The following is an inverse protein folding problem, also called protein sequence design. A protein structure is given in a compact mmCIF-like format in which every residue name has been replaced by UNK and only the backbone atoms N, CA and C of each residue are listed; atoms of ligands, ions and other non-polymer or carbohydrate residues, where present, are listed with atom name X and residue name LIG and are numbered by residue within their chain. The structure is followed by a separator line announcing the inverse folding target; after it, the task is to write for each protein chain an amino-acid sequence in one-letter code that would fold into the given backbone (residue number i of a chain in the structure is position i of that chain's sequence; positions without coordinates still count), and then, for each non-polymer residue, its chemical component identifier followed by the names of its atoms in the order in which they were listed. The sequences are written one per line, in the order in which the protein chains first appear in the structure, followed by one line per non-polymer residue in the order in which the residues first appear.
data_IF_794556649990
#
_entry.id   IF_794556649990
#
_cell.length_a   1.000
_cell.length_b   1.000
_cell.length_c   1.000
_cell.angle_alpha   90.00
_cell.angle_beta   90.00
_cell.angle_gamma   90.00
#
_symmetry.space_group_name_H-M   'P 1'
#
loop_
_entity.id
_entity.type
_entity.pdbx_description
1 polymer ?
#
# COMPACT_ATOMS: atom_id res chain seq x y z
N UNK A 1 -50.10 -54.54 -44.31
CA UNK A 1 -48.37 -54.71 -43.97
C UNK A 1 -48.71 -53.22 -43.37
N UNK A 2 -48.31 -53.00 -42.38
CA UNK A 2 -48.12 -51.85 -41.65
C UNK A 2 -46.95 -51.13 -40.93
N UNK A 3 -45.93 -49.99 -41.82
CA UNK A 3 -44.30 -50.08 -41.15
C UNK A 3 -44.80 -49.00 -40.11
N UNK A 4 -43.67 -49.28 -39.01
CA UNK A 4 -43.59 -48.61 -38.10
C UNK A 4 -43.10 -47.78 -38.45
N UNK A 5 -43.38 -46.11 -37.77
CA UNK A 5 -42.73 -44.93 -37.43
C UNK A 5 -42.23 -44.85 -36.33
N UNK A 6 -40.37 -44.35 -36.85
CA UNK A 6 -39.51 -44.50 -35.66
C UNK A 6 -39.57 -43.02 -35.63
N UNK A 7 -39.91 -42.84 -34.07
CA UNK A 7 -39.64 -41.04 -33.46
C UNK A 7 -38.48 -40.83 -32.59
N UNK A 8 -37.89 -40.42 -33.09
CA UNK A 8 -36.57 -39.44 -32.60
C UNK A 8 -37.00 -38.66 -31.39
N UNK A 9 -35.81 -39.03 -30.55
CA UNK A 9 -36.72 -37.87 -29.44
C UNK A 9 -35.01 -36.27 -29.61
N UNK A 10 -35.61 -35.27 -29.75
CA UNK A 10 -34.99 -34.19 -29.76
C UNK A 10 -34.30 -33.97 -28.57
N UNK A 11 -33.08 -34.23 -28.50
CA UNK A 11 -32.40 -33.44 -26.96
C UNK A 11 -32.14 -32.03 -27.35
N UNK A 12 -32.89 -31.13 -26.44
CA UNK A 12 -32.69 -29.86 -26.31
C UNK A 12 -31.18 -29.70 -25.75
N UNK A 13 -30.26 -28.94 -26.19
CA UNK A 13 -29.20 -28.80 -25.42
C UNK A 13 -29.30 -27.20 -25.11
N UNK A 14 -29.50 -27.73 -23.56
CA UNK A 14 -29.48 -26.01 -23.32
C UNK A 14 -28.10 -25.77 -23.00
N UNK A 15 -28.22 -24.48 -23.44
CA UNK A 15 -26.94 -23.17 -23.55
C UNK A 15 -26.83 -22.65 -21.74
N UNK A 16 -26.00 -23.44 -21.11
CA UNK A 16 -25.53 -22.31 -19.67
C UNK A 16 -24.66 -21.38 -20.13
N UNK A 17 -25.08 -20.77 -19.97
CA UNK A 17 -24.50 -18.92 -20.07
C UNK A 17 -24.00 -19.33 -18.77
N UNK A 18 -22.53 -19.28 -18.93
CA UNK A 18 -21.32 -18.97 -17.99
C UNK A 18 -21.92 -16.84 -17.44
N UNK A 19 -22.61 -17.17 -16.31
CA UNK A 19 -22.53 -15.59 -15.67
C UNK A 19 -21.18 -15.32 -15.49
N UNK A 20 -20.90 -14.19 -16.04
CA UNK A 20 -19.30 -13.76 -15.87
C UNK A 20 -19.54 -13.17 -14.99
N UNK A 21 -18.60 -13.27 -13.99
CA UNK A 21 -18.50 -12.19 -12.39
C UNK A 21 -18.28 -11.55 -12.58
N UNK A 22 -18.91 -10.51 -12.41
CA UNK A 22 -18.86 -8.80 -12.47
C UNK A 22 -17.59 -8.51 -11.74
N UNK A 23 -16.59 -7.53 -12.71
CA UNK A 23 -15.21 -8.11 -11.13
C UNK A 23 -15.58 -6.54 -10.44
N UNK A 24 -15.50 -6.67 -8.99
CA UNK A 24 -15.71 -5.89 -8.47
C UNK A 24 -15.05 -4.30 -8.74
N UNK A 25 -15.25 -3.02 -8.59
CA UNK A 25 -15.18 -2.10 -8.75
C UNK A 25 -14.49 -1.46 -7.98
N UNK A 26 -13.04 -0.98 -7.94
CA UNK A 26 -11.74 -0.45 -7.37
C UNK A 26 -11.82 1.15 -7.30
N UNK A 27 -12.70 2.10 -7.65
CA UNK A 27 -12.64 3.26 -7.68
C UNK A 27 -14.18 3.28 -6.60
N UNK A 28 -13.16 4.52 -5.89
CA UNK A 28 -14.06 5.53 -5.02
C UNK A 28 -13.09 6.52 -4.58
N UNK A 29 -14.05 7.45 -3.77
CA UNK A 29 -13.82 8.43 -3.12
C UNK A 29 -14.00 8.67 -1.84
N UNK A 30 -13.11 9.37 -1.14
CA UNK A 30 -13.52 9.45 0.03
C UNK A 30 -13.02 11.26 0.66
N UNK A 31 -13.70 11.76 1.18
CA UNK A 31 -13.26 12.84 1.25
C UNK A 31 -13.48 14.01 2.53
N UNK A 32 -12.97 14.45 3.44
CA UNK A 32 -13.34 15.53 4.30
C UNK A 32 -12.17 16.94 4.89
N UNK A 33 -13.09 18.03 4.85
CA UNK A 33 -13.02 19.45 5.22
C UNK A 33 -11.38 19.60 5.28
N UNK A 34 -10.62 20.30 5.36
CA UNK A 34 -9.62 20.79 5.87
C UNK A 34 -8.79 22.27 5.51
N UNK A 35 -8.72 23.02 6.33
CA UNK A 35 -7.93 24.69 5.73
C UNK A 35 -8.34 25.12 4.81
N UNK A 36 -10.07 25.22 4.79
CA UNK A 36 -10.64 26.41 3.59
C UNK A 36 -10.91 25.35 2.62
N UNK A 37 -10.24 23.77 2.15
CA UNK A 37 -10.38 23.25 1.16
C UNK A 37 -10.88 21.74 1.65
N UNK A 38 -10.80 20.38 0.99
CA UNK A 38 -11.03 19.21 1.41
C UNK A 38 -9.56 18.24 0.91
N UNK A 39 -9.38 17.56 1.72
CA UNK A 39 -8.88 15.91 1.77
C UNK A 39 -9.50 15.60 0.77
N UNK A 40 -8.76 14.93 -0.44
CA UNK A 40 -9.51 13.79 -1.07
C UNK A 40 -8.82 12.50 -1.11
N UNK A 41 -8.89 11.67 -1.03
CA UNK A 41 -8.39 10.17 -1.17
C UNK A 41 -9.45 9.26 -2.33
N UNK A 42 -8.36 9.29 -3.64
CA UNK A 42 -9.51 7.80 -4.42
C UNK A 42 -8.40 6.82 -4.76
N UNK A 43 -9.33 6.13 -4.99
CA UNK A 43 -8.81 4.64 -5.79
C UNK A 43 -9.19 4.54 -6.87
N UNK A 44 -8.81 3.26 -7.59
CA UNK A 44 -9.26 2.36 -8.73
C UNK A 44 -8.97 1.39 -9.05
N UNK A 45 -9.78 0.99 -10.01
CA UNK A 45 -10.44 -0.45 -10.64
C UNK A 45 -9.08 -1.11 -11.39
N UNK A 46 -7.98 -0.07 -11.72
CA UNK A 46 -6.65 -0.19 -12.42
C UNK A 46 -5.83 -0.97 -11.66
N UNK A 47 -5.58 -0.34 -10.55
CA UNK A 47 -5.09 -0.12 -9.01
C UNK A 47 -5.73 -1.73 -7.93
N UNK A 48 -6.44 -2.11 -8.28
CA UNK A 48 -6.95 -3.01 -7.60
C UNK A 48 -7.87 -2.38 -6.70
N UNK A 49 -8.35 -0.99 -6.31
CA UNK A 49 -8.38 -0.50 -5.13
C UNK A 49 -7.38 0.30 -4.15
N UNK A 50 -6.15 0.05 -4.91
CA UNK A 50 -5.11 0.96 -4.11
C UNK A 50 -5.64 2.39 -4.19
N UNK A 51 -4.70 2.83 -3.35
CA UNK A 51 -4.84 4.85 -3.37
C UNK A 51 -4.04 5.40 -4.52
N UNK A 52 -4.44 5.75 -5.41
CA UNK A 52 -3.49 6.27 -6.88
C UNK A 52 -3.92 7.60 -6.38
N UNK A 53 -4.42 8.01 -5.87
CA UNK A 53 -4.53 9.74 -5.75
C UNK A 53 -4.95 10.33 -3.93
N UNK A 54 -4.14 10.96 -3.65
CA UNK A 54 -4.17 12.11 -2.69
C UNK A 54 -4.25 13.33 -2.64
N UNK A 55 -5.39 14.52 -2.79
CA UNK A 55 -5.43 15.84 -3.28
C UNK A 55 -5.81 16.67 -2.03
N UNK A 56 -4.88 17.73 -1.74
CA UNK A 56 -4.91 19.13 -0.88
C UNK A 56 -5.08 20.06 -1.47
N UNK A 57 -6.08 21.15 -1.85
CA UNK A 57 -5.62 22.84 -2.05
C UNK A 57 -5.39 22.39 -3.91
N UNK A 58 -5.83 21.27 -4.35
CA UNK A 58 -5.67 21.26 -5.81
C UNK A 58 -3.90 20.56 -6.38
N UNK A 59 -3.09 20.07 -4.93
CA UNK A 59 -1.67 19.74 -5.14
C UNK A 59 -1.84 17.99 -5.05
N UNK A 60 -1.64 17.61 -6.26
CA UNK A 60 -1.52 15.91 -5.82
C UNK A 60 0.10 15.60 -5.10
N UNK A 61 -0.10 14.56 -3.84
CA UNK A 61 0.96 14.05 -3.27
C UNK A 61 1.53 12.86 -3.92
N UNK A 62 0.71 12.06 -4.49
CA UNK A 62 0.99 10.20 -5.02
C UNK A 62 1.46 10.64 -6.20
N UNK A 63 2.29 9.94 -6.73
CA UNK A 63 2.69 9.21 -7.93
C UNK A 63 2.06 8.04 -8.44
N UNK A 64 1.09 7.67 -9.08
CA UNK A 64 0.60 6.30 -9.50
C UNK A 64 0.54 6.33 -10.67
N UNK A 65 1.72 6.46 -11.54
CA UNK A 65 2.17 5.92 -13.22
C UNK A 65 2.31 4.59 -13.71
N UNK A 66 2.15 4.26 -12.87
CA UNK A 66 2.18 2.36 -13.18
C UNK A 66 1.81 1.80 -11.51
N UNK A 67 1.98 0.08 -11.78
CA UNK A 67 1.30 -0.58 -10.55
C UNK A 67 2.33 -0.66 -8.98
N UNK A 68 3.48 -0.09 -9.48
CA UNK A 68 4.47 -0.33 -8.12
C UNK A 68 4.78 1.11 -7.36
N UNK A 69 3.64 2.26 -7.72
CA UNK A 69 3.93 3.71 -7.61
C UNK A 69 2.86 4.00 -6.62
N UNK A 70 2.18 4.05 -5.53
CA UNK A 70 1.02 4.81 -5.29
C UNK A 70 1.45 5.16 -3.09
N UNK A 71 0.31 5.16 -2.92
CA UNK A 71 -0.07 4.90 -1.27
C UNK A 71 -0.65 3.96 -1.05
N UNK A 72 0.38 3.21 -0.80
CA UNK A 72 0.29 1.37 -0.95
C UNK A 72 1.03 0.78 0.32
N UNK A 73 0.94 -0.75 0.36
CA UNK A 73 1.38 -1.27 1.37
C UNK A 73 2.00 -2.99 0.52
N UNK A 74 3.03 -3.47 1.29
CA UNK A 74 3.66 -4.51 0.20
C UNK A 74 4.50 -5.25 1.49
N UNK A 75 5.04 -6.50 1.15
CA UNK A 75 5.51 -7.22 1.90
C UNK A 75 6.30 -8.26 0.67
N UNK A 76 8.07 -8.54 1.47
CA UNK A 76 9.21 -9.36 1.20
C UNK A 76 9.85 -10.57 2.09
N UNK A 77 9.87 -11.61 1.69
CA UNK A 77 10.08 -12.29 2.92
C UNK A 77 11.50 -12.94 2.10
N UNK A 78 12.33 -13.25 3.34
CA UNK A 78 13.63 -13.96 3.46
C UNK A 78 14.78 -13.41 2.36
N UNK A 79 14.45 -11.90 3.09
CA UNK A 79 15.68 -11.08 2.12
C UNK A 79 16.99 -11.19 2.71
N UNK A 80 18.05 -11.33 1.86
CA UNK A 80 19.13 -11.42 2.48
C UNK A 80 19.98 -10.37 0.59
N UNK A 81 21.45 -10.24 0.98
CA UNK A 81 21.81 -10.11 0.18
C UNK A 81 22.29 -10.67 -1.07
N UNK A 82 22.12 -12.18 -1.37
CA UNK A 82 21.64 -12.98 -2.22
C UNK A 82 20.19 -12.79 -2.65
N UNK A 83 19.44 -12.75 -2.02
CA UNK A 83 17.75 -12.74 -2.33
C UNK A 83 16.87 -11.00 -2.25
N UNK A 84 17.41 -10.41 -3.27
CA UNK A 84 16.27 -9.08 -3.30
C UNK A 84 14.91 -8.91 -2.63
N UNK A 85 14.54 -7.92 -2.19
CA UNK A 85 13.31 -8.21 -1.56
C UNK A 85 12.06 -8.39 -2.98
N UNK A 86 12.71 -8.09 -3.64
CA UNK A 86 11.52 -8.01 -5.11
C UNK A 86 11.00 -9.89 -5.36
N UNK A 87 12.44 -10.54 -5.05
CA UNK A 87 12.76 -12.13 -5.37
C UNK A 87 11.09 -12.98 -5.11
N UNK A 88 10.26 -12.13 -3.75
CA UNK A 88 9.40 -12.56 -2.91
C UNK A 88 8.56 -11.96 -2.01
N UNK A 89 8.02 -10.85 -3.51
CA UNK A 89 7.41 -8.94 -2.82
C UNK A 89 6.07 -9.31 -3.57
N UNK A 90 5.15 -9.64 -2.39
CA UNK A 90 3.32 -9.04 -2.40
C UNK A 90 3.13 -7.56 -2.37
N UNK A 91 2.36 -7.40 -3.37
CA UNK A 91 2.43 -6.00 -3.50
C UNK A 91 1.03 -5.63 -3.57
N UNK A 92 0.39 -4.51 -3.15
CA UNK A 92 -1.28 -4.46 -2.57
C UNK A 92 -1.27 -4.26 -4.60
N UNK A 93 -0.91 -3.42 -5.29
CA UNK A 93 -1.56 -2.53 -6.55
C UNK A 93 -1.54 -3.40 -8.17
N UNK A 94 -0.65 -4.68 -7.81
CA UNK A 94 -0.33 -5.02 -8.89
C UNK A 94 1.39 -5.36 -9.39
N UNK A 95 1.66 -6.28 -10.27
CA UNK A 95 3.14 -6.41 -10.52
C UNK A 95 3.60 -5.58 -11.61
N UNK A 96 5.09 -5.70 -11.49
CA UNK A 96 5.86 -4.68 -12.51
C UNK A 96 5.15 -5.49 -14.00
N UNK A 97 4.80 -6.46 -14.10
CA UNK A 97 4.66 -6.35 -15.40
C UNK A 97 3.10 -5.97 -15.85
N UNK A 98 2.12 -5.47 -14.98
CA UNK A 98 1.24 -4.54 -15.44
C UNK A 98 1.45 -3.45 -15.72
N UNK A 99 2.73 -2.75 -15.22
CA UNK A 99 3.13 -1.36 -15.85
C UNK A 99 2.47 -0.72 -15.23
N UNK A 100 1.76 0.66 -16.72
CA UNK A 100 1.02 1.47 -16.57
C UNK A 100 -0.15 0.50 -17.10
N UNK A 101 -0.84 -0.32 -17.28
CA UNK A 101 -1.35 -0.98 -17.94
C UNK A 101 -3.28 -0.57 -17.16
N UNK A 102 -4.14 -0.85 -17.88
CA UNK A 102 -5.35 -0.50 -16.88
C UNK A 102 -6.36 -2.13 -15.83
N UNK A 103 -5.42 -2.86 -15.90
CA UNK A 103 -5.42 -4.12 -15.34
C UNK A 103 -4.57 -4.54 -14.61
N UNK A 104 -4.62 -4.76 -13.07
CA UNK A 104 -3.83 -5.27 -11.70
C UNK A 104 -4.28 -7.06 -11.68
N UNK A 105 -2.59 -7.77 -12.03
CA UNK A 105 -2.69 -9.08 -11.30
C UNK A 105 -3.09 -8.88 -9.60
N UNK A 106 -2.81 -8.15 -9.06
CA UNK A 106 -3.95 -8.06 -7.65
C UNK A 106 -5.34 -8.28 -7.77
N UNK A 107 -6.06 -8.85 -6.77
CA UNK A 107 -7.86 -8.89 -6.85
C UNK A 107 -8.27 -8.47 -5.93
N UNK A 108 -8.90 -7.08 -6.10
CA UNK A 108 -9.87 -6.38 -5.49
C UNK A 108 -11.19 -7.55 -4.75
N UNK A 109 -10.91 -7.68 -3.59
CA UNK A 109 -12.24 -9.02 -3.15
C UNK A 109 -13.03 -8.21 -2.33
N UNK A 110 -13.02 -6.61 -1.76
CA UNK A 110 -14.01 -6.21 -1.42
C UNK A 110 -13.92 -4.70 -1.05
N UNK A 111 -14.57 -3.75 -1.28
CA UNK A 111 -14.77 -2.32 -1.13
C UNK A 111 -15.69 -2.14 -0.17
N UNK A 112 -15.74 -1.23 0.44
CA UNK A 112 -16.37 -0.48 0.92
C UNK A 112 -15.57 1.24 1.33
N UNK A 113 -17.34 2.30 1.44
CA UNK A 113 -16.60 3.62 1.93
C UNK A 113 -18.17 4.00 3.06
N UNK A 114 -17.73 5.10 3.57
CA UNK A 114 -18.74 5.77 4.59
C UNK A 114 -17.93 6.99 4.22
N UNK A 115 -18.81 8.23 4.59
CA UNK A 115 -18.23 9.76 4.69
C UNK A 115 -17.16 9.65 5.62
N UNK A 116 -16.03 9.93 4.34
CA UNK A 116 -14.43 10.07 5.35
C UNK A 116 -14.06 8.78 5.55
N UNK A 117 -14.26 7.73 4.84
CA UNK A 117 -13.63 5.74 5.06
C UNK A 117 -13.58 4.92 4.40
N UNK A 118 -12.47 4.69 4.21
CA UNK A 118 -12.43 3.93 2.86
C UNK A 118 -11.94 2.34 3.45
N UNK A 119 -12.69 0.70 2.93
CA UNK A 119 -12.14 -0.40 3.35
C UNK A 119 -12.49 -1.19 2.42
N UNK A 120 -10.61 -1.80 2.08
CA UNK A 120 -10.46 -2.70 1.10
C UNK A 120 -9.98 -4.09 1.53
N UNK A 121 -10.50 -4.86 0.64
CA UNK A 121 -9.05 -6.18 1.22
C UNK A 121 -9.01 -6.98 -0.14
N UNK A 122 -8.09 -7.08 -0.61
CA UNK A 122 -6.74 -7.53 -1.49
C UNK A 122 -6.23 -8.46 -1.76
N UNK A 123 -6.28 -9.77 -2.84
CA UNK A 123 -5.30 -10.75 -2.70
C UNK A 123 -3.86 -9.73 -3.55
N UNK A 124 -3.36 -10.00 -2.95
CA UNK A 124 -2.03 -9.66 -3.60
C UNK A 124 -0.98 -10.09 -4.79
N UNK A 125 -0.94 -9.33 -5.33
CA UNK A 125 0.36 -10.01 -6.69
C UNK A 125 1.73 -10.30 -5.95
N UNK A 126 2.27 -11.17 -6.64
CA UNK A 126 3.87 -11.08 -6.76
C UNK A 126 4.62 -9.66 -7.51
N UNK A 127 5.00 -8.33 -7.06
CA UNK A 127 5.79 -7.99 -7.64
C UNK A 127 6.78 -8.58 -9.08
N UNK A 128 7.49 -9.79 -8.93
CA UNK A 128 8.26 -10.27 -10.35
C UNK A 128 7.00 -11.35 -10.34
N UNK A 129 6.87 -11.39 -11.96
CA UNK A 129 6.39 -13.50 -12.03
C UNK A 129 7.70 -14.06 -11.76
N UNK A 130 6.95 -15.75 -11.84
CA UNK A 130 8.10 -16.47 -11.99
C UNK A 130 9.02 -15.95 -12.93
N UNK A 131 9.22 -16.13 -14.34
CA UNK A 131 9.98 -15.57 -15.20
C UNK A 131 10.89 -14.33 -15.05
N UNK A 132 10.26 -14.16 -14.23
CA UNK A 132 11.18 -12.22 -13.71
C UNK A 132 12.65 -12.90 -13.22
N UNK A 133 13.53 -11.28 -13.02
CA UNK A 133 14.10 -11.40 -11.83
C UNK A 133 14.84 -10.18 -11.58
N UNK A 134 15.33 -10.04 -10.21
CA UNK A 134 15.74 -8.66 -9.42
C UNK A 134 17.28 -8.98 -9.57
N UNK A 135 18.32 -7.80 -9.84
CA UNK A 135 19.64 -7.87 -9.63
C UNK A 135 20.34 -9.77 -10.13
N UNK A 136 19.68 -9.87 -11.20
CA UNK A 136 20.05 -11.29 -11.61
C UNK A 136 19.77 -12.28 -10.60
N UNK A 137 19.08 -12.59 -9.72
CA UNK A 137 18.42 -13.56 -8.96
C UNK A 137 16.92 -13.40 -9.44
N UNK A 138 16.63 -14.82 -9.98
CA UNK A 138 15.49 -14.99 -9.95
C UNK A 138 14.23 -15.09 -8.80
N UNK A 139 12.94 -14.83 -9.79
CA UNK A 139 12.12 -14.58 -8.49
C UNK A 139 11.53 -16.28 -8.19
N UNK A 140 11.11 -15.81 -6.89
CA UNK A 140 11.22 -17.46 -6.08
C UNK A 140 9.35 -18.37 -6.13
N UNK A 141 8.87 -16.83 -5.86
CA UNK A 141 6.91 -17.74 -6.47
C UNK A 141 6.68 -18.36 -7.97
N UNK A 142 5.98 -19.40 -7.41
CA UNK A 142 5.75 -20.27 -8.17
C UNK A 142 4.05 -19.69 -9.04
N UNK A 143 3.76 -18.41 -8.79
CA UNK A 143 2.23 -17.80 -9.16
C UNK A 143 2.47 -16.43 -9.66
N UNK A 144 1.93 -15.98 -10.48
CA UNK A 144 2.09 -13.84 -10.54
C UNK A 144 1.02 -13.62 -8.87
N UNK A 145 0.21 -14.25 -8.91
CA UNK A 145 -1.09 -13.99 -8.06
C UNK A 145 -0.84 -14.64 -6.56
N UNK A 146 -0.18 -14.25 -5.19
CA UNK A 146 -0.03 -14.70 -4.41
C UNK A 146 -1.17 -15.38 -3.04
N UNK A 147 -1.05 -15.98 -2.21
CA UNK A 147 -1.86 -16.21 -1.45
C UNK A 147 -2.24 -15.16 -0.54
N UNK A 148 -0.60 -13.94 -0.42
CA UNK A 148 -1.33 -13.15 0.80
C UNK A 148 -2.39 -12.17 0.41
N UNK A 149 -3.33 -12.00 1.56
CA UNK A 149 -3.98 -10.82 1.56
C UNK A 149 -3.70 -9.83 2.26
N UNK A 150 -4.37 -8.65 1.94
CA UNK A 150 -4.38 -7.22 2.46
C UNK A 150 -5.76 -6.36 3.06
N UNK A 151 -5.95 -6.13 4.09
CA UNK A 151 -7.23 -5.75 4.20
C UNK A 151 -6.89 -4.37 4.94
N UNK A 152 -7.16 -3.29 4.17
CA UNK A 152 -7.05 -1.81 4.85
C UNK A 152 -8.21 -1.11 5.32
N UNK A 153 -8.28 -0.11 6.41
CA UNK A 153 -8.90 0.85 6.60
C UNK A 153 -8.22 2.32 6.63
N UNK A 154 -9.31 3.12 5.67
CA UNK A 154 -8.31 4.61 5.86
C UNK A 154 -9.44 5.32 6.58
N UNK A 155 -9.31 6.31 7.35
CA UNK A 155 -10.64 7.47 7.60
C UNK A 155 -9.55 8.69 7.54
N UNK A 156 -10.29 9.73 7.04
CA UNK A 156 -9.65 11.18 6.89
C UNK A 156 -10.49 11.60 8.28
N UNK A 157 -9.54 12.68 9.10
CA UNK A 157 -9.41 13.29 10.33
C UNK A 157 -9.27 12.53 11.27
N UNK A 158 -9.16 12.99 12.47
CA UNK A 158 -8.52 12.12 14.11
C UNK A 158 -9.65 13.42 14.89
N UNK A 159 -10.05 13.47 16.00
CA UNK A 159 -10.08 14.51 16.86
C UNK A 159 -9.18 15.20 16.95
N UNK A 160 -9.57 16.64 16.55
CA UNK A 160 -8.39 17.72 16.75
C UNK A 160 -7.45 17.74 16.04
N UNK A 161 -7.37 16.75 14.81
CA UNK A 161 -6.85 16.71 14.33
C UNK A 161 -7.80 16.30 12.82
N UNK A 162 -7.97 17.14 11.98
CA UNK A 162 -8.71 16.44 10.98
C UNK A 162 -8.06 16.42 9.34
N UNK A 163 -6.49 16.93 9.42
CA UNK A 163 -5.78 16.58 8.56
C UNK A 163 -5.05 15.77 8.56
N UNK A 164 -5.10 14.31 9.10
CA UNK A 164 -4.33 13.07 9.15
C UNK A 164 -5.12 11.99 8.84
N UNK A 165 -4.79 11.68 7.95
CA UNK A 165 -5.27 10.11 7.10
C UNK A 165 -5.19 9.48 8.49
N UNK A 166 -5.84 8.52 8.90
CA UNK A 166 -5.53 7.27 10.31
C UNK A 166 -5.73 6.00 8.83
N UNK A 167 -5.03 5.30 8.96
CA UNK A 167 -4.41 4.08 7.84
C UNK A 167 -4.14 3.23 8.82
N UNK A 168 -4.55 1.90 8.17
CA UNK A 168 -4.74 0.78 9.26
C UNK A 168 -4.76 -0.63 8.36
N UNK A 169 -3.80 -1.37 8.35
CA UNK A 169 -3.01 -2.63 7.46
C UNK A 169 -3.63 -3.68 8.14
N UNK A 170 -3.70 -4.86 7.78
CA UNK A 170 -3.73 -6.53 7.89
C UNK A 170 -3.43 -6.79 7.08
N UNK A 171 -2.09 -7.49 6.99
CA UNK A 171 -1.28 -8.89 6.34
C UNK A 171 -1.90 -10.28 6.47
N UNK A 172 -2.29 -10.90 5.87
CA UNK A 172 -3.03 -12.50 6.16
C UNK A 172 -1.61 -13.21 5.32
N UNK A 173 -0.91 -13.63 5.87
CA UNK A 173 0.21 -14.79 5.94
C UNK A 173 -0.55 -16.13 5.13
N UNK A 174 -0.61 -16.61 4.49
CA UNK A 174 -1.07 -17.88 3.84
C UNK A 174 -0.62 -19.36 5.09
N UNK A 175 -1.21 -19.94 5.34
CA UNK A 175 -0.25 -21.54 6.45
C UNK A 175 0.17 -22.56 5.10
N UNK A 176 1.34 -23.09 5.53
CA UNK A 176 1.72 -23.75 4.34
C UNK A 176 3.15 -23.33 3.80
N UNK A 177 3.31 -21.79 4.15
CA UNK A 177 4.25 -21.05 2.94
C UNK A 177 5.27 -20.76 4.16
N UNK A 178 6.57 -21.52 4.52
CA UNK A 178 7.32 -21.26 5.43
C UNK A 178 8.70 -19.79 5.18
N UNK A 179 8.51 -19.21 6.31
CA UNK A 179 9.42 -18.40 5.88
C UNK A 179 10.02 -18.11 7.25
N UNK A 180 11.63 -17.59 7.04
CA UNK A 180 12.39 -17.29 7.97
C UNK A 180 12.71 -15.74 8.52
N UNK A 181 11.93 -14.79 7.82
CA UNK A 181 11.86 -13.56 7.98
C UNK A 181 11.38 -12.79 7.11
N UNK A 182 10.31 -11.84 7.58
CA UNK A 182 9.06 -10.85 6.98
C UNK A 182 9.65 -9.59 7.29
N UNK A 183 9.32 -9.05 5.97
CA UNK A 183 9.61 -7.29 6.13
C UNK A 183 8.25 -6.96 5.74
N UNK A 184 7.83 -5.87 6.11
CA UNK A 184 6.15 -5.17 5.76
C UNK A 184 6.79 -3.82 5.87
N UNK A 185 6.29 -3.38 4.53
CA UNK A 185 6.29 -2.15 3.94
C UNK A 185 4.78 -1.45 4.50
N UNK A 186 4.25 -1.56 5.47
CA UNK A 186 3.24 -1.54 6.47
C UNK A 186 2.39 -0.07 5.76
N UNK A 187 3.19 1.30 4.98
CA UNK A 187 2.68 1.96 4.45
C UNK A 187 3.86 2.94 3.47
N UNK A 188 3.84 2.81 2.17
CA UNK A 188 4.45 3.82 1.08
C UNK A 188 3.67 4.54 0.68
N UNK A 189 4.95 5.87 0.72
CA UNK A 189 4.19 7.02 -0.46
C UNK A 189 5.10 7.28 -1.38
N UNK A 190 4.49 6.60 -2.54
CA UNK A 190 5.24 7.87 -3.68
C UNK A 190 4.93 8.88 -4.07
N UNK A 191 5.84 9.76 -4.39
CA UNK A 191 5.05 11.54 -4.54
C UNK A 191 6.23 12.23 -5.36
N UNK A 192 5.15 13.00 -6.25
CA UNK A 192 6.05 13.60 -7.31
C UNK A 192 7.37 14.34 -6.74
N UNK A 193 8.57 14.35 -7.76
CA UNK A 193 9.56 14.66 -7.37
C UNK A 193 9.40 16.46 -6.87
N UNK A 194 8.66 16.93 -6.90
CA UNK A 194 8.95 18.16 -6.11
C UNK A 194 8.09 18.26 -4.74
N UNK A 195 8.16 17.42 -4.04
CA UNK A 195 8.64 17.07 -2.69
C UNK A 195 9.49 16.50 -2.24
N UNK A 196 10.57 17.18 -2.69
CA UNK A 196 12.07 17.50 -2.67
C UNK A 196 12.84 17.63 -1.37
N UNK A 197 12.12 17.70 -0.49
CA UNK A 197 12.67 18.45 1.01
C UNK A 197 12.23 17.37 2.04
N UNK A 198 13.25 16.59 2.21
CA UNK A 198 12.90 15.52 3.66
C UNK A 198 13.22 15.93 4.93
N UNK A 199 12.48 15.80 5.71
CA UNK A 199 12.70 15.93 7.00
C UNK A 199 12.41 14.77 8.10
N UNK A 200 12.72 14.68 9.15
CA UNK A 200 12.26 13.99 10.39
C UNK A 200 12.00 14.82 11.27
N UNK A 201 11.13 14.33 12.26
CA UNK A 201 10.27 14.86 13.40
C UNK A 201 11.36 14.25 14.50
N UNK A 202 11.87 15.35 15.45
CA UNK A 202 12.35 14.99 16.35
C UNK A 202 11.64 15.11 17.54
N UNK A 203 11.18 13.97 18.72
CA UNK A 203 10.70 14.02 19.40
C UNK A 203 10.84 14.50 20.88
N UNK A 204 11.98 15.15 20.88
CA UNK A 204 12.92 15.70 22.19
C UNK A 204 12.55 17.07 21.73
N UNK A 205 12.73 17.86 20.47
CA UNK A 205 12.61 18.97 20.18
C UNK A 205 11.12 19.10 19.76
N UNK A 206 10.54 18.42 19.21
CA UNK A 206 8.67 18.57 18.55
C UNK A 206 8.97 19.32 17.48
N UNK A 207 10.06 19.35 16.73
CA UNK A 207 9.90 20.26 15.42
C UNK A 207 10.90 19.14 14.17
N UNK A 208 10.01 19.81 12.88
CA UNK A 208 10.90 19.01 11.92
C UNK A 208 12.33 19.53 11.47
N UNK A 209 13.44 18.71 11.65
CA UNK A 209 14.93 18.86 11.13
C UNK A 209 15.20 18.40 10.07
N UNK A 210 16.35 18.73 8.95
CA UNK A 210 16.80 18.57 7.91
C UNK A 210 16.80 16.95 7.56
N UNK A 211 16.73 16.33 6.57
CA UNK A 211 17.58 15.12 6.23
C UNK A 211 18.08 15.44 4.89
N UNK A 212 19.11 14.54 5.01
CA UNK A 212 19.55 14.48 2.86
C UNK A 212 18.87 13.80 2.17
N UNK A 213 19.17 13.91 1.15
CA UNK A 213 18.33 13.22 -0.47
C UNK A 213 17.98 11.46 0.13
N UNK A 214 18.75 10.85 0.75
CA UNK A 214 18.77 9.40 1.42
C UNK A 214 19.95 8.88 -0.08
N UNK A 215 19.56 7.64 -0.63
CA UNK A 215 18.56 6.54 0.42
C UNK A 215 18.98 6.78 1.72
N UNK A 216 18.16 6.51 2.89
CA UNK A 216 18.10 5.97 4.37
C UNK A 216 17.10 5.54 4.95
N UNK A 217 17.07 4.94 6.23
CA UNK A 217 16.25 4.44 6.93
C UNK A 217 16.30 5.35 7.88
N UNK A 218 16.08 5.84 9.49
CA UNK A 218 15.78 6.22 10.80
C UNK A 218 14.57 5.65 11.26
N UNK A 219 14.65 6.19 12.72
CA UNK A 219 13.58 5.58 13.55
C UNK A 219 12.82 6.84 13.99
N UNK A 220 12.96 7.84 13.48
CA UNK A 220 12.12 9.02 13.93
C UNK A 220 10.91 9.12 12.53
N UNK A 221 9.96 9.63 12.65
CA UNK A 221 8.93 9.57 12.20
C UNK A 221 9.50 10.40 10.79
N UNK A 222 8.81 10.67 9.05
CA UNK A 222 9.65 11.36 8.09
C UNK A 222 8.32 12.13 7.59
N UNK A 223 8.70 13.28 7.33
CA UNK A 223 7.94 14.45 6.35
C UNK A 223 8.47 14.96 4.81
N UNK A 224 7.65 14.71 3.96
CA UNK A 224 7.82 15.77 2.68
C UNK A 224 7.52 16.59 2.55
N UNK A 225 8.13 17.68 1.67
CA UNK A 225 7.68 18.44 1.53
C UNK A 225 8.05 19.52 0.12
N UNK A 226 7.22 20.35 -0.42
CA UNK A 226 7.71 20.89 -2.02
C UNK A 226 8.91 22.14 -0.83
N UNK A 227 9.78 22.68 -1.67
CA UNK A 227 10.71 23.67 -1.36
C UNK A 227 9.99 25.38 -0.70
N UNK A 228 8.96 25.24 -0.81
CA UNK A 228 8.42 26.76 -0.39
C UNK A 228 6.94 26.39 1.44
N UNK A 229 7.57 24.68 1.12
CA UNK A 229 6.35 24.26 2.58
C UNK A 229 4.99 24.43 2.12
N UNK A 230 4.52 25.13 1.17
CA UNK A 230 3.27 25.22 1.11
C UNK A 230 2.17 24.03 1.02
N UNK A 231 3.03 22.58 0.46
CA UNK A 231 2.57 21.41 1.11
C UNK A 231 3.58 20.09 1.20
N UNK A 232 2.79 19.32 2.06
CA UNK A 232 3.65 18.48 3.20
C UNK A 232 3.03 16.89 3.31
N UNK A 233 3.53 15.52 3.16
CA UNK A 233 2.87 14.75 3.97
C UNK A 233 3.56 14.17 5.00
N UNK A 234 3.32 13.85 6.11
CA UNK A 234 3.86 12.73 7.18
C UNK A 234 4.01 11.53 7.66
N UNK A 235 4.43 10.90 8.13
CA UNK A 235 4.03 9.73 8.42
C UNK A 235 4.72 9.29 9.70
N UNK A 236 3.77 8.84 10.54
CA UNK A 236 4.42 7.73 11.99
C UNK A 236 3.58 6.77 12.56
N UNK A 237 4.03 6.10 13.08
CA UNK A 237 3.40 4.52 13.11
C UNK A 237 3.13 4.91 14.99
N UNK A 238 2.12 5.08 15.49
CA UNK A 238 1.51 5.93 16.61
C UNK A 238 1.63 4.68 17.60
N UNK A 239 2.03 3.25 17.45
CA UNK A 239 1.53 2.31 18.06
C UNK A 239 3.08 1.52 18.45
N UNK A 240 3.71 1.00 19.08
CA UNK A 240 4.83 0.62 19.18
C UNK A 240 4.64 -1.25 18.42
N UNK A 241 5.55 -1.16 17.41
CA UNK A 241 5.86 -2.90 16.85
C UNK A 241 4.92 -3.89 17.99
N UNK A 242 4.73 -4.29 17.21
CA UNK A 242 3.56 -5.55 17.29
C UNK A 242 4.88 -6.75 18.52
N UNK A 243 4.36 -7.11 19.30
CA UNK A 243 5.32 -8.68 19.82
C UNK A 243 6.21 -9.26 18.67
N UNK A 244 7.97 -9.50 18.74
CA UNK A 244 8.61 -10.16 18.13
C UNK A 244 8.75 -9.40 16.83
N UNK A 245 8.27 -8.57 16.48
CA UNK A 245 8.41 -7.16 15.16
C UNK A 245 9.56 -6.12 15.24
N UNK A 246 10.44 -5.41 14.55
CA UNK A 246 11.10 -4.44 14.97
C UNK A 246 10.40 -3.43 14.30
N UNK A 247 10.58 -2.15 14.47
CA UNK A 247 9.83 -0.96 14.25
C UNK A 247 9.69 -0.20 14.89
N UNK A 248 8.72 0.77 14.23
CA UNK A 248 9.00 1.24 12.60
C UNK A 248 10.21 1.63 12.23
N UNK A 249 10.63 1.59 11.29
CA UNK A 249 12.12 2.06 10.15
C UNK A 249 11.37 3.15 9.42
N UNK A 250 11.76 4.00 9.16
CA UNK A 250 11.30 5.14 7.93
C UNK A 250 12.01 5.50 7.47
N UNK A 251 12.08 4.91 5.94
CA UNK A 251 13.15 5.31 4.57
C UNK A 251 12.64 6.10 3.68
N UNK A 252 13.81 7.04 3.18
CA UNK A 252 13.61 7.88 2.05
C UNK A 252 14.49 7.44 1.00
N UNK A 253 13.50 7.69 0.01
CA UNK A 253 14.45 7.50 -1.71
C UNK A 253 14.13 8.70 -2.51
N UNK A 254 15.02 9.16 -3.30
CA UNK A 254 14.90 9.53 -4.52
C UNK A 254 15.17 8.66 -5.87
N UNK A 255 14.11 8.90 -6.73
CA UNK A 255 14.71 7.86 -8.28
C UNK A 255 14.89 9.30 -9.39
N UNK A 256 15.17 9.74 -9.61
CA UNK A 256 16.15 10.90 -10.52
C UNK A 256 15.02 10.59 -11.88
N UNK A 257 15.44 9.25 -12.36
CA UNK A 257 15.09 8.79 -13.66
C UNK A 257 13.63 9.16 -13.79
N UNK A 258 13.09 8.48 -12.78
CA UNK A 258 11.14 8.30 -12.75
C UNK A 258 10.89 10.13 -12.12
N UNK A 259 11.50 11.03 -11.76
CA UNK A 259 10.82 11.95 -11.25
C UNK A 259 10.12 12.08 -10.02
N UNK A 260 10.30 11.12 -9.15
CA UNK A 260 9.30 10.91 -8.09
C UNK A 260 10.73 10.30 -6.44
N UNK A 261 9.99 10.58 -5.84
CA UNK A 261 10.53 10.50 -4.02
C UNK A 261 9.52 9.49 -3.01
N UNK A 262 10.18 8.87 -2.52
CA UNK A 262 9.50 7.87 -1.33
C UNK A 262 9.58 8.05 -0.27
N UNK A 263 8.92 7.62 0.56
CA UNK A 263 9.13 7.07 2.13
C UNK A 263 8.45 6.09 2.14
N UNK A 264 9.15 5.53 3.40
CA UNK A 264 8.21 4.56 3.76
C UNK A 264 7.89 3.91 5.16
N UNK A 265 7.26 3.27 6.52
CA UNK A 265 7.19 2.80 7.11
C UNK A 265 7.08 1.72 7.41
N UNK A 266 8.62 1.05 7.37
CA UNK A 266 8.63 -0.49 7.64
C UNK A 266 8.77 -0.91 9.27
N UNK A 267 7.98 -2.81 9.44
CA UNK A 267 8.69 -3.42 10.18
C UNK A 267 8.97 -4.76 9.71
N UNK A 268 9.59 -4.94 10.64
CA UNK A 268 10.10 -6.77 10.25
C UNK A 268 10.25 -7.40 11.35
N UNK A 269 9.70 -8.72 10.93
CA UNK A 269 9.60 -10.16 12.06
C UNK A 269 10.93 -10.85 11.73
N UNK A 270 11.80 -10.83 12.42
CA UNK A 270 12.60 -12.64 12.68
C UNK A 270 12.47 -12.86 13.60
N UNK A 271 11.95 -13.95 13.87
CA UNK A 271 11.94 -14.88 15.16
C UNK A 271 12.76 -15.95 15.41
N UNK A 272 13.69 -15.89 16.60
CA UNK A 272 14.74 -16.83 16.96
C UNK A 272 14.70 -18.15 17.06
N UNK A 273 13.58 -18.79 16.19
CA UNK A 273 13.54 -20.72 15.88
C UNK A 273 13.27 -19.77 14.50
N UNK A 274 13.68 -19.00 13.97
CA UNK A 274 13.39 -18.73 12.41
C UNK A 274 12.02 -19.12 11.43
N UNK A 275 10.77 -19.03 12.42
CA UNK A 275 10.03 -19.12 11.76
C UNK A 275 8.93 -18.23 11.33
N UNK A 276 8.22 -17.56 10.79
CA UNK A 276 7.36 -16.54 10.78
C UNK A 276 5.92 -17.04 10.64
N UNK A 277 5.06 -16.95 11.65
CA UNK A 277 4.09 -17.62 12.03
C UNK A 277 3.09 -17.25 10.73
N UNK A 278 2.22 -18.28 10.50
CA UNK A 278 0.72 -17.35 9.60
C UNK A 278 0.19 -17.34 10.15
N UNK A 279 -1.11 -15.92 9.30
CA UNK A 279 -1.55 -15.35 10.45
C UNK A 279 -1.60 -13.78 9.98
N UNK A 280 -2.50 -13.02 10.91
CA UNK A 280 -2.49 -11.70 10.99
C UNK A 280 -1.44 -10.93 11.07
N UNK A 281 -0.75 -10.11 10.87
CA UNK A 281 -0.45 -8.67 10.88
C UNK A 281 -0.64 -7.28 10.92
N UNK A 282 -0.95 -7.02 12.02
CA UNK A 282 -1.63 -5.27 11.48
C UNK A 282 -0.53 -4.17 12.02
N UNK A 283 -0.92 -3.24 11.51
CA UNK A 283 0.00 -2.52 11.69
C UNK A 283 -0.67 -0.55 11.43
N UNK A 284 -1.10 0.30 12.12
CA UNK A 284 -1.53 1.62 12.33
C UNK A 284 -0.58 2.88 12.13
N UNK A 285 -0.96 3.75 10.56
CA UNK A 285 0.24 5.10 10.71
C UNK A 285 -0.45 5.90 10.34
N UNK A 286 -0.12 7.09 10.84
CA UNK A 286 -1.28 8.16 10.86
C UNK A 286 -0.23 8.94 9.96
N UNK A 287 -1.34 9.91 9.20
CA UNK A 287 -0.23 10.30 7.73
C UNK A 287 -1.20 12.09 7.76
N UNK A 288 -0.21 12.60 8.43
CA UNK A 288 -0.42 14.55 8.37
C UNK A 288 -0.58 14.73 6.76
N UNK A 289 -1.32 15.77 6.15
CA UNK A 289 -1.58 16.45 5.38
C UNK A 289 -1.63 17.64 5.81
N UNK A 290 -0.72 18.70 4.75
CA UNK A 290 -1.20 20.19 4.95
C UNK A 290 0.01 20.91 4.60
N UNK A 291 0.02 22.19 4.73
CA UNK A 291 1.79 22.63 4.84
C UNK A 291 2.88 22.12 5.98
N UNK A 292 3.85 22.60 5.68
CA UNK A 292 4.86 21.89 6.19
C UNK A 292 4.76 22.36 8.04
N UNK A 293 4.28 23.87 7.90
CA UNK A 293 3.92 23.57 9.44
C UNK A 293 2.35 22.86 10.29
N UNK A 294 1.80 22.56 9.53
CA UNK A 294 0.36 21.81 9.63
C UNK A 294 0.93 20.42 10.07
N UNK A 295 2.21 19.87 9.16
CA UNK A 295 2.39 18.43 9.61
C UNK A 295 3.43 18.46 10.41
N UNK A 296 4.33 19.25 10.79
CA UNK A 296 4.97 19.84 12.36
C UNK A 296 4.09 19.25 13.54
N UNK A 297 2.95 20.36 13.32
CA UNK A 297 2.15 20.71 14.49
C UNK A 297 1.18 19.42 14.81
N UNK A 298 1.05 18.78 13.58
CA UNK A 298 -0.12 16.89 13.65
C UNK A 298 0.81 16.22 14.38
N UNK A 299 2.29 15.96 13.47
CA UNK A 299 3.39 15.01 14.34
C UNK A 299 3.96 15.26 15.62
N UNK A 300 3.56 16.30 16.12
CA UNK A 300 3.79 16.92 17.39
C UNK A 300 2.74 16.77 18.28
N UNK A 301 1.54 16.70 18.23
CA UNK A 301 0.74 16.15 19.16
C UNK A 301 0.35 14.61 18.89
N UNK A 302 0.49 14.40 18.00
CA UNK A 302 0.33 12.59 18.17
C UNK A 302 1.57 11.92 18.40
N UNK A 303 2.97 12.66 18.29
CA UNK A 303 3.69 12.25 19.19
C UNK A 303 3.48 12.34 20.89
N UNK A 304 2.84 12.65 21.23
CA UNK A 304 2.57 13.07 22.90
C UNK A 304 1.95 11.59 22.85
N UNK A 305 1.02 10.99 22.17
CA UNK A 305 0.17 10.19 22.24
C UNK A 305 -1.41 10.92 22.98
N UNK A 306 -2.48 9.80 22.93
CA UNK A 306 -3.72 10.86 23.03
C UNK A 306 -3.88 11.25 24.45
#
# INVERSE_FOLDING_TARGET
MLKPRIIFPLLSFGLLTAAQAEMLSGDAVIRAPFGGSEIVVTTTSRLAGAIHSVTWKGKEFIDSTDHGRQLQSASSFDNSPTAPPETFNPTEAGSMRDGAGPRSTSRLLELRTSPGELHTRTQMAFWLTPADRSAGVPARNTTPLSGHLLAKQVRIGLPGSPNVLDYTVTFTLPAGEPHAAAQFEALTGYMPAEFARFWHFNPATKKLEPLTDGPGEQRDPVAFSTADGAHAMGIIAPDPAPAGSAGPGYGRFVFAHAKIVKWNCVFRVRPADGVVPPGDYRYRMLVPIGTLADVEAALAKLAAGP
#
